data_IF_764666304522
#
_entry.id   IF_764666304522
#
_cell.length_a   1.000
_cell.length_b   1.000
_cell.length_c   1.000
_cell.angle_alpha   90.00
_cell.angle_beta   90.00
_cell.angle_gamma   90.00
#
_symmetry.space_group_name_H-M   'P 1'
#
loop_
_entity.id
_entity.type
_entity.pdbx_description
1 polymer ?
#
# COMPACT_ATOMS: atom_id res chain seq x y z
N UNK A 1 -2.51 -13.61 -0.41
CA UNK A 1 -4.13 -13.81 -0.06
C UNK A 1 -4.62 -13.16 -1.32
N UNK A 2 -5.62 -13.72 -1.86
CA UNK A 2 -5.97 -12.89 -3.57
C UNK A 2 -7.71 -12.10 -3.38
N UNK A 3 -7.57 -10.97 -3.04
CA UNK A 3 -8.76 -10.16 -2.99
C UNK A 3 -9.62 -9.91 -4.02
N UNK A 4 -10.70 -9.89 -4.07
CA UNK A 4 -11.22 -8.95 -5.28
C UNK A 4 -12.21 -7.59 -5.14
N UNK A 5 -11.92 -6.55 -6.47
CA UNK A 5 -12.91 -5.58 -6.11
C UNK A 5 -13.71 -5.31 -5.06
N UNK A 6 -14.57 -6.35 -4.76
CA UNK A 6 -15.29 -6.47 -3.60
C UNK A 6 -15.22 -6.09 -2.42
N UNK A 7 -13.58 -6.29 -2.07
CA UNK A 7 -13.06 -6.41 -0.71
C UNK A 7 -12.50 -5.14 -0.67
N UNK A 8 -12.62 -4.28 -1.64
CA UNK A 8 -11.61 -3.11 -1.19
C UNK A 8 -12.30 -2.25 -0.19
N UNK A 9 -11.22 -1.42 0.27
CA UNK A 9 -11.38 -0.60 1.38
C UNK A 9 -10.68 0.55 1.33
N UNK A 10 -10.74 1.45 1.91
CA UNK A 10 -9.84 3.12 1.89
C UNK A 10 -9.20 2.63 3.09
N UNK A 11 -7.23 2.86 2.35
CA UNK A 11 -6.69 2.55 3.50
C UNK A 11 -5.83 1.20 2.65
N UNK A 12 -6.63 0.28 2.49
CA UNK A 12 -6.51 -1.14 1.94
C UNK A 12 -4.75 -1.10 0.67
N UNK A 13 -3.98 -1.90 1.01
CA UNK A 13 -3.04 -2.04 0.04
C UNK A 13 -2.81 -2.93 -0.86
N UNK A 14 -2.68 -2.86 -2.17
CA UNK A 14 -3.05 -3.84 -3.34
C UNK A 14 -1.48 -4.00 -3.85
N UNK A 15 -1.41 -4.69 -4.71
CA UNK A 15 0.04 -5.21 -5.68
C UNK A 15 -0.70 -4.55 -6.84
N UNK A 16 -0.37 -3.87 -8.06
CA UNK A 16 -1.09 -4.05 -9.21
C UNK A 16 0.28 -3.81 -10.49
N UNK A 17 0.87 -4.23 -11.21
CA UNK A 17 1.80 -4.08 -11.92
C UNK A 17 3.36 -3.70 -11.59
N UNK A 18 3.22 -4.94 -10.46
CA UNK A 18 4.44 -4.78 -9.58
C UNK A 18 4.97 -3.70 -8.79
N UNK A 19 3.55 -2.76 -8.63
CA UNK A 19 3.67 -1.44 -7.61
C UNK A 19 2.81 -1.69 -6.66
N UNK A 20 3.35 -1.28 -5.20
CA UNK A 20 2.44 -1.33 -3.84
C UNK A 20 1.71 0.09 -4.18
N UNK A 21 0.60 -0.21 -3.87
CA UNK A 21 -0.93 0.92 -4.10
C UNK A 21 -1.27 0.96 -2.69
N UNK A 22 -1.92 1.98 -2.09
CA UNK A 22 -3.05 2.34 -0.81
C UNK A 22 -4.12 2.80 -1.84
N UNK A 23 -5.63 2.49 -1.74
CA UNK A 23 -6.22 2.68 -2.02
C UNK A 23 -6.74 4.07 -1.19
N UNK A 24 -6.82 4.97 -1.54
CA UNK A 24 -7.53 6.19 -1.19
C UNK A 24 -9.02 6.31 -1.19
N UNK A 25 -9.52 5.86 -2.23
CA UNK A 25 -11.13 5.99 -2.34
C UNK A 25 -11.34 4.84 -3.69
N UNK A 26 -12.51 4.34 -3.54
CA UNK A 26 -13.12 3.81 -4.63
C UNK A 26 -14.77 3.98 -4.46
N UNK A 27 -15.13 3.53 -5.97
CA UNK A 27 -16.55 3.72 -6.44
C UNK A 27 -17.03 2.58 -6.97
N UNK A 28 -17.74 2.29 -6.68
CA UNK A 28 -18.28 1.00 -7.78
C UNK A 28 -19.72 1.05 -8.49
N UNK A 29 -19.57 1.22 -9.62
CA UNK A 29 -20.51 1.48 -10.34
C UNK A 29 -21.12 0.39 -11.51
N UNK A 30 -22.40 0.41 -10.94
CA UNK A 30 -23.12 -0.49 -11.95
C UNK A 30 -24.22 0.39 -12.85
N UNK A 31 -23.57 0.27 -13.99
CA UNK A 31 -24.27 0.68 -15.47
C UNK A 31 -25.68 0.28 -15.78
N UNK A 32 -26.83 0.74 -15.96
CA UNK A 32 -28.29 0.64 -16.47
C UNK A 32 -28.17 -0.76 -17.65
N UNK A 33 -26.73 -0.39 -18.60
CA UNK A 33 -26.66 -0.89 -19.96
C UNK A 33 -24.77 -1.30 -19.26
N UNK A 34 -24.78 -2.68 -19.49
CA UNK A 34 -22.75 -2.79 -19.78
C UNK A 34 -22.45 -3.47 -18.11
N UNK A 35 -21.14 -3.99 -17.99
CA UNK A 35 -20.53 -4.88 -16.95
C UNK A 35 -20.26 -3.61 -15.80
N UNK A 36 -20.16 -4.14 -14.40
CA UNK A 36 -19.86 -3.39 -13.44
C UNK A 36 -18.83 -2.96 -12.97
N UNK A 37 -18.31 -1.80 -12.85
CA UNK A 37 -16.97 -1.52 -12.44
C UNK A 37 -16.33 -0.76 -11.26
N UNK A 38 -15.52 -0.72 -10.85
CA UNK A 38 -14.85 0.04 -9.52
C UNK A 38 -13.49 0.83 -10.20
N UNK A 39 -14.13 2.22 -10.11
CA UNK A 39 -13.53 3.30 -10.21
C UNK A 39 -12.28 3.64 -8.94
N UNK A 40 -11.08 4.02 -8.78
CA UNK A 40 -10.04 4.11 -7.57
C UNK A 40 -9.18 4.88 -7.93
N UNK A 41 -8.93 5.76 -6.57
CA UNK A 41 -7.61 6.62 -6.24
C UNK A 41 -6.41 5.82 -5.84
N UNK A 42 -5.64 5.27 -6.41
CA UNK A 42 -4.56 4.62 -5.75
C UNK A 42 -3.48 6.22 -5.42
N UNK A 43 -2.69 5.50 -4.72
CA UNK A 43 -1.38 6.06 -4.14
C UNK A 43 -0.33 5.28 -3.91
N UNK A 44 0.77 5.90 -4.68
CA UNK A 44 1.83 4.66 -4.46
C UNK A 44 2.41 4.91 -3.51
N UNK A 45 2.78 3.91 -3.05
CA UNK A 45 3.71 4.35 -1.68
C UNK A 45 4.94 4.08 -1.30
N UNK A 46 5.73 3.99 -2.82
CA UNK A 46 7.22 4.67 -3.28
C UNK A 46 7.02 6.41 -3.23
N UNK A 47 6.20 6.51 -4.12
CA UNK A 47 6.56 7.48 -4.57
C UNK A 47 5.82 8.63 -4.13
N UNK A 48 4.94 8.16 -3.46
CA UNK A 48 3.57 9.30 -3.07
C UNK A 48 2.40 9.56 -4.14
N UNK A 49 2.60 9.32 -5.24
CA UNK A 49 2.27 10.23 -6.49
C UNK A 49 0.60 9.21 -5.92
N UNK A 50 -0.03 10.11 -6.48
CA UNK A 50 -1.75 9.46 -6.98
C UNK A 50 -2.34 9.64 -8.69
N UNK A 51 -3.01 8.54 -8.67
CA UNK A 51 -3.23 7.96 -9.93
C UNK A 51 -4.74 7.61 -10.12
N UNK A 52 -5.49 7.76 -10.77
CA UNK A 52 -7.11 7.45 -11.26
C UNK A 52 -6.74 5.85 -12.01
N UNK A 53 -7.14 4.57 -11.61
CA UNK A 53 -7.29 3.51 -12.20
C UNK A 53 -9.00 3.08 -11.94
N UNK A 54 -9.34 2.64 -12.85
CA UNK A 54 -10.84 1.70 -13.28
C UNK A 54 -10.56 0.44 -13.30
N UNK A 55 -11.19 -0.85 -12.41
CA UNK A 55 -10.99 -1.99 -12.67
C UNK A 55 -12.43 -2.45 -12.98
N UNK A 56 -12.33 -3.85 -13.43
CA UNK A 56 -13.86 -4.27 -13.76
C UNK A 56 -14.18 -4.72 -12.69
N UNK A 57 -15.10 -5.36 -12.43
CA UNK A 57 -15.82 -5.91 -11.03
C UNK A 57 -15.35 -7.28 -10.89
N UNK A 58 -14.98 -8.42 -9.92
CA UNK A 58 -14.06 -9.16 -9.93
C UNK A 58 -13.23 -9.55 -9.83
N UNK A 59 -12.40 -8.57 -10.64
CA UNK A 59 -10.78 -8.48 -10.94
C UNK A 59 -10.18 -9.21 -9.58
N UNK A 60 -9.05 -10.03 -9.11
CA UNK A 60 -8.43 -10.38 -8.05
C UNK A 60 -7.31 -9.69 -8.10
N UNK A 61 -6.73 -9.41 -7.48
CA UNK A 61 -5.61 -8.65 -6.63
C UNK A 61 -4.90 -9.58 -5.57
N UNK A 62 -3.38 -9.47 -5.68
CA UNK A 62 -2.79 -9.74 -4.11
C UNK A 62 -2.83 -8.32 -3.26
N UNK A 63 -3.09 -9.34 -1.86
CA UNK A 63 -3.22 -8.10 -0.97
C UNK A 63 -1.67 -8.21 -0.58
N UNK A 64 -1.02 -6.70 0.10
CA UNK A 64 0.23 -7.18 1.49
C UNK A 64 -0.33 -6.52 2.26
N UNK A 65 0.19 -7.09 3.72
CA UNK A 65 -0.21 -6.80 4.80
C UNK A 65 1.02 -5.40 4.81
N UNK A 66 1.16 -4.54 4.93
CA UNK A 66 1.68 -3.72 5.41
C UNK A 66 1.29 -2.96 7.20
N UNK A 67 2.75 -3.47 7.84
CA UNK A 67 2.75 -2.45 9.19
C UNK A 67 3.72 -1.59 9.37
N UNK A 68 2.99 -0.46 9.58
CA UNK A 68 3.56 0.94 10.24
C UNK A 68 3.85 0.63 11.55
N UNK A 69 5.55 0.93 12.02
CA UNK A 69 5.71 0.54 13.00
C UNK A 69 6.57 1.98 13.25
N UNK A 70 5.88 2.95 14.63
CA UNK A 70 6.69 3.59 15.15
C UNK A 70 8.21 3.29 15.49
N UNK A 71 9.31 3.50 15.16
CA UNK A 71 10.26 3.91 15.66
C UNK A 71 11.24 5.09 16.23
N UNK A 72 11.94 4.51 16.79
CA UNK A 72 12.67 5.75 17.47
C UNK A 72 14.11 5.78 16.68
N UNK A 73 15.26 6.82 15.87
CA UNK A 73 15.78 7.00 15.11
C UNK A 73 17.56 7.36 16.47
N UNK A 74 18.00 6.47 16.29
CA UNK A 74 19.45 5.95 17.22
C UNK A 74 20.65 7.34 16.30
N UNK A 75 21.25 6.54 15.27
CA UNK A 75 22.06 6.82 14.85
C UNK A 75 22.73 6.52 13.33
N UNK A 76 23.68 6.87 12.45
CA UNK A 76 23.97 6.36 11.61
C UNK A 76 25.42 6.13 11.25
N UNK A 77 25.75 4.99 11.10
CA UNK A 77 27.30 4.25 11.08
C UNK A 77 28.16 4.79 9.89
N UNK A 78 27.35 5.64 9.08
CA UNK A 78 28.00 5.66 7.46
C UNK A 78 27.56 4.56 6.42
N UNK A 79 26.92 3.44 6.80
CA UNK A 79 26.31 2.78 5.71
C UNK A 79 24.92 2.64 5.97
N UNK A 80 24.55 2.22 7.27
CA UNK A 80 23.10 2.06 7.95
C UNK A 80 22.73 3.02 8.91
N UNK A 81 21.11 3.09 9.29
CA UNK A 81 20.67 4.16 9.88
C UNK A 81 20.34 2.95 10.83
N UNK A 82 20.03 3.11 12.70
CA UNK A 82 19.80 2.59 13.24
C UNK A 82 18.85 2.95 13.82
N UNK A 83 17.33 2.26 14.26
CA UNK A 83 16.61 2.82 14.84
C UNK A 83 16.28 1.38 15.92
N UNK A 84 15.01 2.09 16.66
CA UNK A 84 14.67 1.46 17.92
C UNK A 84 13.15 1.40 18.37
N UNK A 85 12.45 -0.10 18.77
CA UNK A 85 11.21 0.14 19.45
C UNK A 85 11.08 0.79 20.37
N UNK A 86 10.57 1.60 20.81
CA UNK A 86 10.46 2.73 22.10
C UNK A 86 10.23 1.63 23.10
N UNK A 87 8.91 0.37 23.03
CA UNK A 87 8.61 -0.16 23.41
C UNK A 87 9.13 -1.78 23.73
N UNK A 88 9.66 -2.54 22.77
CA UNK A 88 10.50 -3.54 23.41
C UNK A 88 11.67 -3.45 23.23
N UNK A 89 12.43 -2.00 22.87
CA UNK A 89 13.63 -1.85 22.85
C UNK A 89 14.48 -2.47 21.57
N UNK A 90 13.73 -3.40 20.42
CA UNK A 90 14.39 -4.20 19.72
C UNK A 90 15.34 -3.20 19.00
N UNK A 91 15.99 -3.65 18.40
CA UNK A 91 16.81 -2.20 17.03
C UNK A 91 16.89 -3.11 15.76
N UNK A 92 16.84 -2.35 14.63
CA UNK A 92 16.58 -2.82 13.26
C UNK A 92 17.68 -1.24 12.70
N UNK A 93 18.18 -2.19 11.82
CA UNK A 93 19.43 -1.39 10.76
C UNK A 93 18.64 -1.41 9.52
N UNK A 94 18.97 -0.05 8.87
CA UNK A 94 18.01 -0.35 7.52
C UNK A 94 19.34 0.81 6.75
N UNK A 95 19.71 0.48 5.76
CA UNK A 95 20.73 0.92 4.52
C UNK A 95 19.56 2.22 3.83
N UNK A 96 20.80 3.33 3.74
CA UNK A 96 20.56 4.23 3.39
C UNK A 96 19.95 4.64 2.18
N UNK A 97 19.75 3.59 1.09
CA UNK A 97 18.63 3.18 -0.02
C UNK A 97 17.41 2.71 0.42
N UNK A 98 17.18 2.35 1.54
CA UNK A 98 15.54 1.99 2.06
C UNK A 98 15.26 2.98 3.04
N UNK A 99 15.68 3.94 3.07
CA UNK A 99 15.25 4.99 4.13
C UNK A 99 15.19 6.25 3.08
#
# INVERSE_FOLDING_TARGET
MAISTADFRNGMCIEYKDKLWVIIEFQHVKPGKGGAFVRTKLRDIRSGRVVDYTFNSGTKFETLRLEKKVMQYLYNDGVDYHFMDPNTYDQIALNAEVV
#
